data_IF_891270511465
#
_entry.id   IF_891270511465
#
_cell.length_a   1.000
_cell.length_b   1.000
_cell.length_c   1.000
_cell.angle_alpha   90.00
_cell.angle_beta   90.00
_cell.angle_gamma   90.00
#
_symmetry.space_group_name_H-M   'P 1'
#
loop_
_entity.id
_entity.type
_entity.pdbx_description
1 polymer ?
#
# COMPACT_ATOMS: atom_id res chain seq x y z
N UNK A 1 -35.94 57.29 35.27
CA UNK A 1 -35.43 55.88 35.66
C UNK A 1 -35.87 54.52 34.33
N UNK A 2 -36.65 55.65 33.73
CA UNK A 2 -37.14 54.49 32.19
C UNK A 2 -36.29 54.61 31.68
N UNK A 3 -35.20 55.44 31.46
CA UNK A 3 -34.49 55.33 30.07
C UNK A 3 -33.58 54.39 30.26
N UNK A 4 -32.75 54.14 31.40
CA UNK A 4 -31.47 53.26 31.43
C UNK A 4 -32.19 51.42 31.09
N UNK A 5 -33.38 51.85 31.30
CA UNK A 5 -34.00 50.00 31.73
C UNK A 5 -34.03 49.75 29.77
N UNK A 6 -34.16 50.88 29.20
CA UNK A 6 -34.76 50.53 27.65
C UNK A 6 -33.49 50.12 26.98
N UNK A 7 -32.36 51.09 27.31
CA UNK A 7 -31.31 50.92 27.01
C UNK A 7 -29.98 49.55 27.08
N UNK A 8 -30.34 48.84 28.35
CA UNK A 8 -30.36 47.78 28.67
C UNK A 8 -30.90 46.30 28.22
N UNK A 9 -32.00 46.70 27.92
CA UNK A 9 -32.50 45.05 27.22
C UNK A 9 -32.67 45.15 25.62
N UNK A 10 -32.09 46.99 24.92
CA UNK A 10 -32.03 46.67 24.09
C UNK A 10 -30.11 46.05 23.41
N UNK A 11 -29.44 46.06 24.30
CA UNK A 11 -27.77 45.75 24.40
C UNK A 11 -27.99 43.99 24.50
N UNK A 12 -29.46 43.50 25.26
CA UNK A 12 -29.29 42.33 25.78
C UNK A 12 -29.96 41.59 24.63
N UNK A 13 -30.71 42.23 23.58
CA UNK A 13 -31.65 41.48 22.58
C UNK A 13 -30.04 41.54 21.50
N UNK A 14 -29.54 42.07 21.38
CA UNK A 14 -28.32 42.34 20.63
C UNK A 14 -27.25 41.37 20.30
N UNK A 15 -26.79 41.22 21.61
CA UNK A 15 -26.15 39.82 22.05
C UNK A 15 -26.35 38.92 21.90
N UNK A 16 -27.98 38.55 21.80
CA UNK A 16 -28.89 36.74 21.94
C UNK A 16 -28.68 37.00 20.38
N UNK A 17 -29.16 37.91 19.62
CA UNK A 17 -29.45 38.29 17.92
C UNK A 17 -27.59 37.73 17.31
N UNK A 18 -26.43 37.88 18.08
CA UNK A 18 -24.90 38.04 17.72
C UNK A 18 -24.84 37.15 17.88
N UNK A 19 -25.15 36.23 19.27
CA UNK A 19 -24.95 34.80 19.43
C UNK A 19 -25.36 33.78 18.89
N UNK A 20 -26.70 34.17 18.28
CA UNK A 20 -27.32 32.96 17.49
C UNK A 20 -26.72 33.23 15.57
N UNK A 21 -26.47 34.25 15.47
CA UNK A 21 -25.87 34.05 14.32
C UNK A 21 -24.37 34.09 14.20
N UNK A 22 -23.46 34.29 15.56
CA UNK A 22 -22.84 33.70 15.72
C UNK A 22 -22.14 31.87 15.61
N UNK A 23 -23.17 31.34 16.56
CA UNK A 23 -23.37 30.01 16.41
C UNK A 23 -23.67 29.54 15.28
N UNK A 24 -24.62 29.77 14.15
CA UNK A 24 -24.58 29.13 13.26
C UNK A 24 -23.61 29.78 12.22
N UNK A 25 -22.54 30.88 12.20
CA UNK A 25 -21.48 30.32 11.65
C UNK A 25 -20.41 29.26 12.08
N UNK A 26 -20.26 28.99 13.08
CA UNK A 26 -19.61 27.95 14.43
C UNK A 26 -19.97 26.86 13.26
N UNK A 27 -21.25 26.38 13.71
CA UNK A 27 -21.89 25.33 13.13
C UNK A 27 -21.77 25.12 11.61
N UNK A 28 -21.76 26.40 10.77
CA UNK A 28 -21.51 25.81 9.03
C UNK A 28 -20.26 25.68 8.78
N UNK A 29 -19.41 26.08 10.00
CA UNK A 29 -17.48 25.90 10.03
C UNK A 29 -17.17 24.58 10.17
N UNK A 30 -18.29 23.90 11.39
CA UNK A 30 -17.87 22.64 12.09
C UNK A 30 -18.34 21.83 10.77
N UNK A 31 -19.54 22.08 9.74
CA UNK A 31 -20.17 21.18 8.69
C UNK A 31 -19.08 21.42 7.78
N UNK A 32 -19.07 22.58 7.05
CA UNK A 32 -17.30 22.55 6.14
C UNK A 32 -16.39 21.70 6.79
N UNK A 33 -15.89 21.99 8.45
CA UNK A 33 -14.72 20.71 8.84
C UNK A 33 -14.83 19.68 8.53
N UNK A 34 -16.36 19.13 8.63
CA UNK A 34 -16.35 17.96 8.63
C UNK A 34 -16.57 17.18 7.56
N UNK A 35 -17.42 18.00 6.31
CA UNK A 35 -16.91 17.48 5.03
C UNK A 35 -15.94 17.82 4.51
N UNK A 36 -14.53 18.52 4.52
CA UNK A 36 -13.71 18.39 4.58
C UNK A 36 -13.16 17.67 4.56
N UNK A 37 -13.04 17.28 6.36
CA UNK A 37 -12.11 15.84 6.91
C UNK A 37 -12.74 14.55 6.29
N UNK A 38 -14.45 14.37 5.41
CA UNK A 38 -14.95 13.32 4.81
C UNK A 38 -14.41 13.35 3.54
N UNK A 39 -13.88 14.56 2.70
CA UNK A 39 -13.58 14.45 1.64
C UNK A 39 -12.13 14.03 1.11
N UNK A 40 -11.21 14.43 2.43
CA UNK A 40 -9.88 14.27 2.74
C UNK A 40 -10.09 12.41 2.82
N UNK A 41 -10.57 11.83 3.36
CA UNK A 41 -10.82 10.11 3.75
C UNK A 41 -11.28 9.19 2.37
N UNK A 42 -12.66 9.70 1.94
CA UNK A 42 -12.55 9.33 0.85
C UNK A 42 -11.49 9.63 -0.35
N UNK A 43 -10.82 10.62 -0.46
CA UNK A 43 -9.70 10.77 -1.38
C UNK A 43 -8.39 9.61 -1.13
N UNK A 44 -8.04 9.21 0.47
CA UNK A 44 -6.84 8.43 0.10
C UNK A 44 -7.73 6.92 0.22
N UNK A 45 -9.02 6.41 0.51
CA UNK A 45 -9.19 4.93 0.14
C UNK A 45 -9.50 5.16 -1.38
N UNK A 46 -9.67 6.26 -2.05
CA UNK A 46 -9.25 5.84 -3.27
C UNK A 46 -7.96 5.73 -4.29
N UNK A 47 -6.79 6.75 -3.62
CA UNK A 47 -5.89 6.24 -3.94
C UNK A 47 -5.28 5.24 -3.55
N UNK A 48 -5.71 4.17 -2.06
CA UNK A 48 -4.97 3.27 -1.53
C UNK A 48 -5.43 2.24 -2.78
N UNK A 49 -6.59 2.32 -3.32
CA UNK A 49 -7.40 1.63 -3.74
C UNK A 49 -6.33 1.13 -5.43
N UNK A 50 -6.13 2.72 -5.90
CA UNK A 50 -5.61 3.11 -7.33
C UNK A 50 -4.50 2.36 -6.80
N UNK A 51 -3.66 2.52 -5.71
CA UNK A 51 -2.13 2.36 -5.43
C UNK A 51 -2.25 0.51 -5.90
N UNK A 52 -2.89 0.03 -5.27
CA UNK A 52 -3.61 -1.90 -5.32
C UNK A 52 -3.88 -2.12 -6.14
N UNK A 53 -4.22 -1.47 -7.05
CA UNK A 53 -4.86 -1.65 -8.59
C UNK A 53 -4.10 -1.75 -9.56
N UNK A 54 -2.77 -0.56 -8.99
CA UNK A 54 -1.82 -0.22 -10.37
C UNK A 54 -0.55 -1.38 -9.79
N UNK A 55 -0.54 -1.73 -8.63
CA UNK A 55 0.78 -2.23 -8.40
C UNK A 55 0.40 -3.75 -8.25
N UNK A 56 -1.10 -3.66 -8.72
CA UNK A 56 -1.27 -5.79 -9.45
C UNK A 56 -1.33 -5.72 -11.13
N UNK A 57 -1.85 -4.46 -11.21
CA UNK A 57 -1.75 -4.56 -12.59
C UNK A 57 -0.37 -4.49 -13.21
N UNK A 58 0.46 -3.91 -12.99
CA UNK A 58 2.28 -3.75 -12.90
C UNK A 58 3.08 -5.02 -13.00
N UNK A 59 2.98 -5.77 -11.45
CA UNK A 59 3.15 -7.18 -11.47
C UNK A 59 2.63 -8.26 -12.69
N UNK A 60 1.18 -7.86 -13.01
CA UNK A 60 0.82 -8.99 -14.26
C UNK A 60 1.21 -8.56 -15.73
N UNK A 61 1.61 -6.97 -15.54
CA UNK A 61 2.11 -6.39 -16.57
C UNK A 61 3.88 -7.06 -17.40
N UNK A 62 4.28 -6.68 -15.87
CA UNK A 62 5.66 -7.32 -15.72
C UNK A 62 5.64 -8.47 -16.46
N UNK A 63 5.13 -9.35 -15.71
CA UNK A 63 5.07 -11.13 -16.56
C UNK A 63 4.97 -11.47 -17.62
N UNK A 64 3.92 -10.64 -17.68
CA UNK A 64 3.39 -10.84 -19.68
C UNK A 64 5.00 -10.44 -20.30
N UNK A 65 5.32 -9.15 -20.02
CA UNK A 65 6.99 -8.85 -21.01
C UNK A 65 7.99 -9.43 -20.82
N UNK A 66 7.77 -9.99 -19.42
CA UNK A 66 9.35 -11.20 -18.91
C UNK A 66 8.94 -12.38 -20.05
N UNK A 67 7.84 -13.04 -19.95
CA UNK A 67 7.51 -13.92 -21.16
C UNK A 67 7.40 -13.83 -22.34
N UNK A 68 7.26 -12.88 -23.03
CA UNK A 68 7.99 -12.40 -24.07
C UNK A 68 9.32 -12.95 -24.73
N UNK A 69 10.66 -12.23 -23.80
CA UNK A 69 11.39 -12.36 -24.12
C UNK A 69 11.84 -13.45 -23.55
N UNK A 70 11.17 -14.02 -22.33
CA UNK A 70 12.18 -15.49 -22.01
C UNK A 70 11.47 -16.67 -22.87
N UNK A 71 10.24 -16.44 -23.53
CA UNK A 71 10.06 -17.49 -24.00
C UNK A 71 10.78 -17.31 -25.42
N UNK A 72 11.12 -16.06 -26.24
CA UNK A 72 12.02 -16.10 -27.33
C UNK A 72 13.42 -16.69 -27.43
N UNK A 73 13.86 -16.51 -26.34
CA UNK A 73 15.42 -16.88 -25.65
C UNK A 73 15.02 -18.10 -25.43
N UNK A 74 14.46 -18.88 -24.59
CA UNK A 74 13.75 -20.63 -24.15
C UNK A 74 13.67 -21.66 -25.83
N UNK A 75 12.61 -20.77 -26.32
CA UNK A 75 12.74 -21.37 -28.02
C UNK A 75 14.43 -21.46 -28.80
N UNK A 76 14.92 -20.63 -28.89
CA UNK A 76 16.33 -20.69 -29.11
C UNK A 76 17.02 -21.35 -28.67
N UNK A 77 17.11 -21.30 -26.97
CA UNK A 77 18.10 -22.26 -26.39
C UNK A 77 17.46 -23.91 -26.49
N UNK A 78 16.49 -24.21 -26.58
CA UNK A 78 16.02 -25.75 -26.90
C UNK A 78 16.32 -25.79 -28.28
N UNK A 79 15.79 -25.32 -29.39
CA UNK A 79 16.39 -25.42 -30.87
C UNK A 79 17.65 -25.69 -30.53
N UNK A 80 18.78 -24.67 -30.15
CA UNK A 80 20.48 -25.24 -30.28
C UNK A 80 20.73 -26.36 -29.38
N UNK A 81 19.99 -26.16 -28.22
CA UNK A 81 20.45 -27.66 -27.48
C UNK A 81 20.19 -29.01 -28.09
N UNK A 82 18.63 -28.89 -28.82
CA UNK A 82 18.33 -30.04 -29.68
C UNK A 82 19.13 -30.28 -30.64
N UNK A 83 19.44 -29.20 -31.41
CA UNK A 83 20.42 -29.54 -32.51
C UNK A 83 21.59 -29.57 -31.74
N UNK A 84 22.11 -29.57 -31.15
CA UNK A 84 23.93 -30.05 -30.53
C UNK A 84 23.37 -31.23 -29.56
N UNK A 85 22.62 -31.84 -29.19
CA UNK A 85 22.28 -32.95 -28.44
C UNK A 85 22.42 -34.49 -29.56
N UNK A 86 21.62 -33.80 -30.69
CA UNK A 86 21.77 -34.83 -31.82
C UNK A 86 22.96 -35.15 -32.45
N UNK A 87 23.96 -33.84 -32.91
CA UNK A 87 24.97 -34.09 -33.89
C UNK A 87 26.43 -34.50 -32.16
N UNK A 88 26.36 -34.39 -31.21
CA UNK A 88 27.12 -35.18 -30.40
C UNK A 88 26.57 -36.10 -29.83
N UNK A 89 24.91 -36.64 -30.04
CA UNK A 89 24.75 -37.94 -29.78
C UNK A 89 24.75 -38.08 -28.14
N UNK A 90 24.46 -36.98 -27.53
CA UNK A 90 24.53 -37.03 -26.07
C UNK A 90 23.14 -36.52 -25.53
N UNK A 91 22.45 -37.07 -25.18
CA UNK A 91 21.05 -36.59 -24.70
C UNK A 91 21.33 -35.82 -23.27
N UNK A 92 22.39 -35.93 -22.42
CA UNK A 92 22.56 -35.33 -21.17
C UNK A 92 22.53 -33.50 -21.86
N UNK A 93 22.82 -33.23 -22.95
CA UNK A 93 23.15 -31.82 -23.04
C UNK A 93 21.21 -31.18 -23.18
N UNK A 94 20.21 -32.44 -23.08
CA UNK A 94 19.05 -31.55 -22.74
C UNK A 94 18.74 -31.41 -21.54
N UNK A 95 19.36 -31.49 -20.34
CA UNK A 95 19.25 -31.52 -18.96
C UNK A 95 19.09 -30.07 -18.78
N UNK A 96 19.41 -28.91 -18.97
CA UNK A 96 19.18 -27.69 -18.96
C UNK A 96 17.70 -27.12 -19.50
N UNK A 97 16.98 -27.76 -20.29
CA UNK A 97 16.05 -27.71 -20.70
C UNK A 97 14.79 -27.55 -19.80
N UNK A 98 15.15 -29.15 -18.62
CA UNK A 98 13.79 -29.15 -17.82
C UNK A 98 14.00 -28.09 -16.97
N UNK A 99 15.07 -27.43 -16.05
CA UNK A 99 14.63 -26.55 -15.06
C UNK A 99 14.15 -25.45 -15.84
N UNK A 100 14.33 -25.35 -17.02
CA UNK A 100 14.25 -23.79 -18.11
C UNK A 100 12.37 -23.75 -18.48
N UNK A 101 11.83 -25.38 -18.53
CA UNK A 101 10.98 -25.21 -18.93
C UNK A 101 9.83 -25.30 -17.44
N UNK A 102 10.39 -25.55 -16.52
CA UNK A 102 9.55 -25.10 -15.45
C UNK A 102 9.53 -24.31 -14.65
N UNK A 103 10.33 -23.02 -15.11
CA UNK A 103 10.67 -21.72 -14.57
C UNK A 103 9.65 -21.09 -16.08
N UNK A 104 9.29 -21.77 -17.25
CA UNK A 104 8.66 -20.85 -18.32
C UNK A 104 7.37 -21.08 -17.52
N UNK A 105 7.02 -22.71 -17.43
CA UNK A 105 5.57 -22.90 -17.11
C UNK A 105 4.97 -22.06 -16.06
N UNK A 106 6.12 -21.82 -15.04
CA UNK A 106 5.26 -21.43 -13.88
C UNK A 106 5.12 -19.51 -14.32
N UNK A 107 6.36 -19.54 -15.11
CA UNK A 107 6.19 -17.44 -15.89
C UNK A 107 4.60 -17.42 -16.51
N UNK A 108 4.11 -18.41 -17.53
CA UNK A 108 3.01 -18.77 -17.68
C UNK A 108 1.52 -18.51 -16.78
N UNK A 109 2.16 -19.59 -16.33
CA UNK A 109 0.80 -19.39 -15.24
C UNK A 109 0.34 -17.56 -14.46
N UNK A 110 1.63 -17.32 -14.07
CA UNK A 110 2.32 -16.25 -13.19
C UNK A 110 1.32 -15.09 -14.42
N UNK A 111 1.69 -14.90 -15.57
CA UNK A 111 1.05 -14.22 -16.67
C UNK A 111 -0.37 -14.33 -16.83
N UNK A 112 -1.02 -15.80 -17.29
CA UNK A 112 -2.46 -15.22 -17.36
C UNK A 112 -3.13 -16.00 -17.01
N UNK A 113 -2.45 -17.04 -16.11
CA UNK A 113 -3.30 -18.13 -15.23
C UNK A 113 -3.97 -17.55 -13.65
N UNK A 114 -4.31 -19.10 -12.78
CA UNK A 114 -4.94 -18.25 -11.45
C UNK A 114 -3.87 -18.63 -10.64
N UNK A 115 -2.49 -18.29 -10.63
CA UNK A 115 -1.66 -18.24 -9.76
C UNK A 115 -1.84 -17.10 -8.13
N UNK A 116 -1.99 -15.92 -8.82
CA UNK A 116 -2.17 -14.72 -8.10
C UNK A 116 -3.44 -14.77 -7.50
N UNK A 117 -4.59 -15.32 -8.19
CA UNK A 117 -5.77 -15.43 -7.61
C UNK A 117 -5.62 -16.55 -6.41
N UNK A 118 -4.78 -17.86 -6.41
CA UNK A 118 -4.32 -18.43 -5.77
C UNK A 118 -3.81 -18.04 -4.63
N UNK A 119 -2.84 -17.69 -4.78
CA UNK A 119 -1.90 -16.66 -3.76
C UNK A 119 -2.93 -15.52 -2.73
N UNK A 120 -3.64 -15.04 -3.43
CA UNK A 120 -4.23 -13.90 -2.83
C UNK A 120 -4.97 -14.94 -1.61
N UNK A 121 -5.50 -15.67 -2.26
CA UNK A 121 -6.82 -16.34 -1.19
C UNK A 121 -5.72 -17.69 -0.19
N UNK A 122 -4.94 -17.82 -0.45
CA UNK A 122 -3.85 -18.24 0.97
C UNK A 122 -3.31 -17.18 1.56
N UNK A 123 -3.17 -15.57 1.05
CA UNK A 123 -2.98 -14.59 1.45
C UNK A 123 -3.95 -14.46 2.87
N UNK A 124 -5.37 -14.26 2.49
CA UNK A 124 -6.11 -14.26 3.13
C UNK A 124 -6.87 -15.06 4.45
N UNK A 125 -6.29 -16.46 3.88
CA UNK A 125 -6.76 -17.53 4.80
C UNK A 125 -5.50 -16.70 6.06
N UNK A 126 -4.27 -16.95 5.66
CA UNK A 126 -3.06 -16.54 6.66
C UNK A 126 -3.26 -15.38 7.35
N UNK A 127 -4.15 -14.12 6.98
CA UNK A 127 -4.26 -13.19 7.63
C UNK A 127 -5.15 -13.41 8.52
N UNK A 128 -6.16 -14.55 8.49
CA UNK A 128 -7.50 -15.13 8.98
C UNK A 128 -7.13 -16.00 10.12
N UNK A 129 -6.33 -17.03 9.48
CA UNK A 129 -6.36 -18.39 10.55
C UNK A 129 -4.40 -17.99 11.30
N UNK A 130 -3.46 -17.63 10.51
CA UNK A 130 -2.53 -17.39 11.20
C UNK A 130 -2.01 -15.91 11.42
N UNK A 131 -2.61 -15.02 11.98
CA UNK A 131 -2.12 -13.61 12.87
C UNK A 131 -0.83 -13.51 13.51
N UNK A 132 -1.09 -14.73 13.95
CA UNK A 132 0.31 -14.32 15.03
C UNK A 132 1.77 -14.56 14.88
N UNK A 133 1.44 -15.51 13.09
CA UNK A 133 2.93 -15.51 12.38
C UNK A 133 3.39 -14.19 11.64
N UNK A 134 2.16 -13.02 11.53
CA UNK A 134 2.42 -11.75 10.67
C UNK A 134 2.48 -10.75 11.95
N UNK A 135 2.24 -11.27 13.30
CA UNK A 135 2.94 -9.90 14.46
C UNK A 135 4.49 -10.08 14.44
N UNK A 136 4.86 -8.77 14.28
CA UNK A 136 6.44 -8.17 14.82
C UNK A 136 6.90 -9.06 15.24
N UNK A 137 8.20 -9.30 15.92
CA UNK A 137 8.90 -9.22 16.76
C UNK A 137 9.30 -7.67 17.49
N UNK A 138 8.56 -8.04 18.62
CA UNK A 138 8.99 -6.61 19.57
C UNK A 138 7.02 -5.69 19.55
N UNK A 139 6.58 -6.14 18.71
CA UNK A 139 5.36 -4.90 17.98
C UNK A 139 5.72 -4.08 17.35
N UNK A 140 3.99 -3.29 16.94
CA UNK A 140 4.37 -2.01 16.45
C UNK A 140 5.62 -1.08 17.54
N UNK A 141 6.33 -0.37 16.56
CA UNK A 141 7.37 1.07 17.23
C UNK A 141 6.25 1.80 17.77
N UNK A 142 5.79 1.65 19.43
CA UNK A 142 5.01 2.80 20.53
C UNK A 142 6.04 4.10 20.29
N UNK A 143 5.20 5.16 20.36
CA UNK A 143 5.93 6.32 20.42
C UNK A 143 6.90 6.54 21.67
N UNK A 144 7.29 5.94 22.52
CA UNK A 144 8.53 5.89 23.53
C UNK A 144 9.28 5.25 22.75
N UNK A 145 9.12 3.92 22.08
CA UNK A 145 10.34 3.19 21.40
C UNK A 145 10.91 4.27 20.77
N UNK A 146 10.28 4.70 19.80
CA UNK A 146 10.84 5.93 18.52
C UNK A 146 11.32 6.99 19.40
N UNK A 147 11.38 7.74 20.17
CA UNK A 147 11.49 8.08 21.28
C UNK A 147 12.68 8.08 21.99
N UNK A 148 12.69 7.05 22.49
CA UNK A 148 14.28 6.35 23.01
C UNK A 148 15.32 5.95 22.17
N UNK A 149 14.98 5.40 21.03
CA UNK A 149 15.98 5.41 19.49
C UNK A 149 16.20 6.82 18.93
N UNK A 150 15.49 8.48 19.07
CA UNK A 150 15.60 9.25 18.58
C UNK A 150 16.85 9.91 19.92
N UNK A 151 16.83 9.47 21.12
CA UNK A 151 17.61 9.88 22.02
C UNK A 151 18.70 9.22 22.13
N UNK A 152 18.65 7.99 21.99
CA UNK A 152 20.05 7.51 22.20
C UNK A 152 20.82 7.66 20.44
N UNK A 153 20.12 8.23 19.48
CA UNK A 153 20.98 8.40 18.43
C UNK A 153 21.84 9.97 18.58
N UNK A 154 20.98 10.55 19.58
CA UNK A 154 21.56 12.45 19.94
C UNK A 154 22.63 11.95 21.22
N UNK A 155 22.60 11.07 21.85
CA UNK A 155 23.28 10.73 23.02
C UNK A 155 24.66 10.32 22.43
N UNK A 156 24.96 9.27 21.02
CA UNK A 156 26.07 8.51 20.96
C UNK A 156 26.81 9.57 19.82
N UNK A 157 26.27 10.67 18.76
CA UNK A 157 26.37 11.39 17.76
C UNK A 157 27.18 12.65 18.94
N UNK A 158 26.56 12.96 20.51
CA UNK A 158 27.22 13.88 21.26
C UNK A 158 28.44 13.31 21.74
N UNK A 159 28.61 11.59 21.66
CA UNK A 159 29.69 11.25 22.11
C UNK A 159 30.89 11.30 21.30
N UNK A 160 30.18 10.95 20.14
CA UNK A 160 31.39 10.86 18.91
C UNK A 160 31.98 12.14 18.50
N UNK A 161 31.61 13.01 19.14
CA UNK A 161 32.14 14.65 18.60
C UNK A 161 32.71 14.88 19.67
N UNK A 162 33.18 14.16 20.46
CA UNK A 162 33.88 14.44 22.00
C UNK A 162 35.32 13.59 21.81
#
# INVERSE_FOLDING_TARGET
MTACLIHRNANAAMGALLSKSMDDNFKKQQEFMLMNARLQMERQILMQNQMRERQMAMQIAWSREFLKYFGSFFAVATVGLTAGAIKRKNPGMLAPIIPLSFIFAYQMDSAYGTLIYRMRGEAENIMETENDRLQLPQGTPTFESIEKARRAKSSLSAFLEK
#
